data_IF_719676914094
#
_entry.id   IF_719676914094
#
_cell.length_a   1.000
_cell.length_b   1.000
_cell.length_c   1.000
_cell.angle_alpha   90.00
_cell.angle_beta   90.00
_cell.angle_gamma   90.00
#
_symmetry.space_group_name_H-M   'P 1'
#
loop_
_entity.id
_entity.type
_entity.pdbx_description
1 polymer ?
#
# COMPACT_ATOMS: atom_id res chain seq x y z
N UNK A 1 4.29 1.43 7.01
CA UNK A 1 4.99 0.62 7.99
C UNK A 1 4.27 -0.80 8.19
N UNK A 2 3.16 -1.11 8.60
CA UNK A 2 2.44 -2.46 9.22
C UNK A 2 2.55 -2.74 7.68
N UNK A 3 2.18 -2.36 6.83
CA UNK A 3 2.50 -3.30 4.96
C UNK A 3 4.05 -3.29 5.39
N UNK A 4 5.13 -2.79 5.60
CA UNK A 4 6.48 -3.14 5.03
C UNK A 4 7.25 -4.56 5.97
N UNK A 5 6.45 -4.59 7.48
CA UNK A 5 6.78 -5.29 8.16
C UNK A 5 6.15 -6.59 8.05
N UNK A 6 5.25 -6.89 7.20
CA UNK A 6 4.37 -8.03 6.95
C UNK A 6 4.73 -8.52 5.68
N UNK A 7 5.39 -7.92 4.75
CA UNK A 7 6.35 -7.99 3.52
C UNK A 7 7.88 -8.50 4.19
N UNK A 8 8.42 -7.94 4.98
CA UNK A 8 9.69 -8.58 5.85
C UNK A 8 9.40 -10.03 6.57
N UNK A 9 8.36 -9.74 6.96
CA UNK A 9 8.00 -10.71 7.97
C UNK A 9 7.81 -12.43 6.83
N UNK A 10 7.02 -12.07 6.05
CA UNK A 10 7.07 -12.91 5.13
C UNK A 10 8.09 -13.34 4.28
N UNK A 11 9.00 -13.10 3.53
CA UNK A 11 10.42 -13.30 3.43
C UNK A 11 11.31 -13.66 4.53
N UNK A 12 11.14 -13.70 5.82
CA UNK A 12 11.39 -14.34 6.89
C UNK A 12 11.39 -15.87 6.59
N UNK A 13 9.66 -15.86 6.57
CA UNK A 13 8.56 -17.14 6.81
C UNK A 13 9.58 -17.86 5.73
N UNK A 14 9.53 -17.62 4.37
CA UNK A 14 10.01 -17.76 3.09
C UNK A 14 11.39 -18.39 3.48
N UNK A 15 12.66 -17.83 4.20
CA UNK A 15 13.41 -18.16 4.44
C UNK A 15 13.78 -19.32 5.61
N UNK A 16 12.73 -19.55 6.25
CA UNK A 16 12.98 -20.42 7.60
C UNK A 16 12.39 -21.71 7.14
N UNK A 17 11.03 -21.32 6.24
CA UNK A 17 10.31 -22.53 5.63
C UNK A 17 11.62 -23.40 4.50
N UNK A 18 12.74 -22.33 4.01
CA UNK A 18 13.72 -23.26 3.15
C UNK A 18 14.33 -23.93 4.05
N UNK A 19 14.66 -23.61 5.34
CA UNK A 19 15.61 -24.27 6.71
C UNK A 19 15.34 -25.18 7.12
N UNK A 20 14.21 -25.72 7.46
CA UNK A 20 13.27 -26.48 8.37
C UNK A 20 12.28 -26.43 8.16
N UNK A 21 12.17 -28.18 8.13
CA UNK A 21 11.01 -28.46 7.41
C UNK A 21 10.16 -29.06 8.03
N UNK A 22 9.07 -28.47 8.71
CA UNK A 22 8.16 -28.95 9.69
C UNK A 22 6.62 -29.03 9.25
N UNK A 23 6.46 -30.15 8.73
CA UNK A 23 4.85 -30.27 8.31
C UNK A 23 3.49 -30.11 8.87
N UNK A 24 3.52 -29.83 10.28
CA UNK A 24 2.27 -30.47 10.66
C UNK A 24 1.32 -29.74 11.09
N UNK A 25 1.28 -28.02 10.53
CA UNK A 25 0.16 -27.32 10.74
C UNK A 25 -0.07 -26.05 9.83
N UNK A 26 0.07 -26.92 8.55
CA UNK A 26 -0.11 -26.21 7.05
C UNK A 26 -2.20 -26.08 6.81
N UNK A 27 -2.85 -27.30 7.65
CA UNK A 27 -3.94 -27.28 7.03
C UNK A 27 -4.89 -26.02 7.60
N UNK A 28 -4.86 -25.46 9.29
CA UNK A 28 -5.28 -24.22 9.60
C UNK A 28 -4.88 -22.80 8.90
N UNK A 29 -3.80 -23.16 8.64
CA UNK A 29 -2.75 -21.86 7.70
C UNK A 29 -3.76 -21.65 6.22
N UNK A 30 -4.53 -22.48 5.65
CA UNK A 30 -5.23 -22.53 4.25
C UNK A 30 -6.58 -22.16 4.85
N UNK A 31 -6.86 -22.66 5.64
CA UNK A 31 -8.33 -22.08 5.98
C UNK A 31 -8.23 -20.64 6.30
N UNK A 32 -7.45 -20.53 7.12
CA UNK A 32 -7.38 -18.89 7.63
C UNK A 32 -6.79 -18.23 6.40
N UNK A 33 -5.78 -18.84 4.95
CA UNK A 33 -5.86 -17.60 4.13
C UNK A 33 -6.97 -17.58 3.12
N UNK A 34 -7.95 -18.47 3.31
CA UNK A 34 -9.45 -18.65 2.00
C UNK A 34 -10.51 -17.54 2.95
N UNK A 35 -10.71 -17.74 4.24
CA UNK A 35 -11.36 -16.80 5.38
C UNK A 35 -11.51 -15.24 4.65
N UNK A 36 -9.82 -14.79 4.85
CA UNK A 36 -9.11 -14.10 4.97
C UNK A 36 -9.15 -12.72 3.58
N UNK A 37 -9.24 -14.14 2.27
CA UNK A 37 -9.19 -13.89 0.84
C UNK A 37 -10.73 -12.99 0.56
N UNK A 38 -11.88 -14.02 1.05
CA UNK A 38 -13.03 -14.05 1.16
C UNK A 38 -13.35 -12.10 1.66
N UNK A 39 -12.97 -12.02 2.74
CA UNK A 39 -12.99 -10.28 3.64
C UNK A 39 -12.23 -10.01 2.76
N UNK A 40 -11.27 -10.22 2.30
CA UNK A 40 -10.54 -8.77 1.29
C UNK A 40 -10.60 -8.83 0.19
N UNK A 41 -11.58 -9.68 -0.65
CA UNK A 41 -12.14 -9.39 -1.68
C UNK A 41 -13.48 -9.14 -1.72
N UNK A 42 -14.54 -9.20 -0.92
CA UNK A 42 -15.38 -7.99 -0.08
C UNK A 42 -14.76 -6.50 -0.53
N UNK A 43 -13.61 -6.39 0.50
CA UNK A 43 -13.40 -5.37 0.81
C UNK A 43 -13.20 -4.86 -0.78
N UNK A 44 -11.89 -5.44 -1.28
CA UNK A 44 -11.41 -4.45 -2.66
C UNK A 44 -12.59 -4.39 -3.64
N UNK A 45 -13.37 -5.31 -3.89
CA UNK A 45 -15.09 -5.19 -4.62
C UNK A 45 -15.28 -4.01 -4.26
N UNK A 46 -15.83 -3.84 -2.85
CA UNK A 46 -16.77 -2.57 -2.62
C UNK A 46 -16.00 -1.19 -2.52
N UNK A 47 -14.60 -1.37 -2.61
CA UNK A 47 -13.53 -0.01 -3.30
C UNK A 47 -13.71 0.18 -4.69
N UNK A 48 -13.68 -1.26 -5.23
CA UNK A 48 -13.59 -0.71 -6.92
C UNK A 48 -15.00 -0.66 -7.20
N UNK A 49 -16.33 -1.05 -6.84
CA UNK A 49 -17.57 -0.57 -6.75
C UNK A 49 -17.86 0.95 -6.64
N UNK A 50 -17.07 1.65 -5.31
CA UNK A 50 -17.19 2.93 -5.06
C UNK A 50 -16.38 3.91 -5.55
N UNK A 51 -15.24 3.20 -6.21
CA UNK A 51 -14.38 3.79 -7.42
C UNK A 51 -14.86 4.48 -8.67
N UNK A 52 -15.75 3.34 -9.22
CA UNK A 52 -16.58 3.37 -10.63
C UNK A 52 -17.51 4.52 -10.12
N UNK A 53 -18.29 4.52 -9.25
CA UNK A 53 -19.59 5.33 -9.03
C UNK A 53 -18.99 6.98 -8.59
N UNK A 54 -17.98 7.24 -8.01
CA UNK A 54 -17.21 8.14 -7.68
C UNK A 54 -16.18 8.90 -8.40
N UNK A 55 -16.36 9.60 -9.25
CA UNK A 55 -15.21 9.98 -10.31
C UNK A 55 -15.05 11.46 -9.78
N UNK A 56 -15.55 11.87 -8.97
CA UNK A 56 -15.29 13.70 -8.56
C UNK A 56 -14.80 13.69 -6.89
N UNK A 57 -13.64 13.62 -6.51
CA UNK A 57 -13.03 13.64 -5.50
C UNK A 57 -11.56 14.14 -5.52
N UNK A 58 -11.21 15.42 -5.15
CA UNK A 58 -9.82 15.83 -4.92
C UNK A 58 -9.22 16.17 -3.99
N UNK A 59 -9.81 15.55 -2.56
CA UNK A 59 -9.19 15.96 -1.03
C UNK A 59 -8.17 14.79 -0.74
N UNK A 60 -7.29 15.64 0.62
CA UNK A 60 -6.18 14.53 1.60
C UNK A 60 -7.17 13.39 1.98
N UNK A 61 -8.67 13.05 2.31
CA UNK A 61 -9.53 11.98 2.30
C UNK A 61 -8.86 10.41 1.36
N UNK A 62 -8.41 11.48 0.24
CA UNK A 62 -8.30 9.99 -0.72
C UNK A 62 -6.77 9.36 -0.41
N UNK A 63 -5.84 10.08 -0.10
CA UNK A 63 -4.34 9.16 0.65
C UNK A 63 -4.76 8.37 1.55
N UNK A 64 -5.70 8.68 2.83
CA UNK A 64 -5.75 7.13 3.48
C UNK A 64 -6.70 6.24 3.14
N UNK A 65 -7.61 6.93 2.05
CA UNK A 65 -8.38 5.45 0.99
C UNK A 65 -7.38 4.86 0.39
N UNK A 66 -6.85 5.26 -0.14
CA UNK A 66 -5.72 4.92 -1.05
C UNK A 66 -4.88 3.29 0.04
N UNK A 67 -4.28 3.96 1.18
CA UNK A 67 -3.71 3.40 2.07
C UNK A 67 -4.18 2.06 2.94
N UNK A 68 -5.79 2.35 2.97
CA UNK A 68 -6.52 1.14 3.37
C UNK A 68 -6.85 0.20 1.94
N UNK A 69 -7.27 0.53 1.18
CA UNK A 69 -7.51 0.15 -0.40
C UNK A 69 -5.85 -1.18 -1.29
N UNK A 70 -4.72 -0.25 -0.70
CA UNK A 70 -3.74 -1.02 -1.02
C UNK A 70 -2.98 -2.29 0.32
N UNK A 71 -3.67 -1.82 1.45
CA UNK A 71 -3.37 -2.54 2.41
C UNK A 71 -4.03 -3.80 2.45
N UNK A 72 -5.53 -3.74 2.05
CA UNK A 72 -6.66 -4.86 2.01
C UNK A 72 -6.10 -5.71 0.65
N UNK A 73 -5.50 -4.98 -0.51
CA UNK A 73 -4.95 -5.42 -2.10
C UNK A 73 -3.85 -6.62 -1.38
N UNK A 74 -3.27 -6.03 -0.60
CA UNK A 74 -1.68 -6.29 -0.17
C UNK A 74 -2.07 -8.11 0.63
N UNK A 75 -2.85 -7.90 1.43
CA UNK A 75 -3.54 -8.90 2.27
C UNK A 75 -4.42 -9.56 0.62
N UNK A 76 -4.95 -9.55 0.56
CA UNK A 76 -5.28 -10.27 -1.02
C UNK A 76 -4.52 -11.18 -1.31
N UNK A 77 -3.37 -10.50 -2.05
CA UNK A 77 -2.36 -10.67 -2.83
C UNK A 77 -1.53 -11.85 -1.82
N UNK A 78 -1.51 -12.07 -0.32
CA UNK A 78 -0.81 -12.27 0.49
C UNK A 78 -1.40 -14.07 0.48
N UNK A 79 -2.91 -13.60 0.87
CA UNK A 79 -3.72 -14.78 1.09
C UNK A 79 -3.84 -15.90 0.02
N UNK A 80 -3.73 -14.86 -1.40
CA UNK A 80 -3.70 -16.11 -2.57
C UNK A 80 -2.11 -16.35 -2.99
N UNK A 81 -1.32 -15.80 -2.80
CA UNK A 81 0.11 -16.46 -2.68
C UNK A 81 0.26 -18.09 -1.58
N UNK A 82 -0.31 -17.80 -0.57
CA UNK A 82 -0.36 -19.18 0.32
C UNK A 82 -1.43 -20.51 -0.48
N UNK A 83 -2.40 -19.72 -0.81
CA UNK A 83 -3.17 -21.07 -1.59
C UNK A 83 -2.62 -21.54 -2.83
N UNK A 84 -1.94 -20.56 -3.33
CA UNK A 84 -1.14 -21.09 -4.80
C UNK A 84 -0.18 -21.93 -4.56
N UNK A 85 0.99 -21.92 -3.41
CA UNK A 85 1.82 -22.58 -2.61
C UNK A 85 1.08 -23.60 -2.08
N UNK A 86 -0.18 -23.88 -1.78
CA UNK A 86 -0.50 -24.91 -1.09
C UNK A 86 -0.59 -25.98 -2.38
N UNK A 87 -1.16 -25.03 -3.29
CA UNK A 87 -1.87 -25.84 -4.89
C UNK A 87 -0.36 -26.67 -5.60
N UNK A 88 0.62 -25.66 -5.51
CA UNK A 88 1.67 -26.24 -6.05
C UNK A 88 2.45 -27.03 -5.41
N UNK A 89 2.65 -26.95 -4.04
CA UNK A 89 2.83 -28.51 -3.46
C UNK A 89 2.18 -29.62 -3.91
N UNK A 90 1.00 -29.90 -3.63
CA UNK A 90 0.29 -30.80 -4.00
C UNK A 90 0.20 -31.28 -5.23
N UNK A 91 0.86 -30.57 -6.25
CA UNK A 91 1.75 -30.99 -7.60
C UNK A 91 2.89 -31.52 -7.08
N UNK A 92 3.82 -31.80 -6.21
CA UNK A 92 4.90 -32.26 -5.85
C UNK A 92 5.92 -31.41 -6.13
N UNK A 93 6.06 -29.80 -5.99
CA UNK A 93 7.28 -29.30 -6.07
C UNK A 93 7.65 -29.20 -4.82
N UNK A 94 8.69 -29.47 -4.72
CA UNK A 94 9.14 -29.78 -2.71
C UNK A 94 9.61 -28.12 -2.45
N UNK A 95 9.83 -26.96 -3.64
CA UNK A 95 10.55 -25.83 -3.08
C UNK A 95 9.66 -24.74 -3.46
N UNK A 96 8.10 -25.02 -3.93
CA UNK A 96 7.11 -23.99 -4.43
C UNK A 96 6.71 -23.46 -3.24
N UNK A 97 6.56 -23.52 -2.24
CA UNK A 97 6.15 -23.10 -1.08
C UNK A 97 7.10 -21.38 -0.36
N UNK A 98 8.79 -21.88 -0.79
CA UNK A 98 9.84 -20.64 -0.77
C UNK A 98 9.51 -19.56 -1.78
N UNK A 99 9.56 -20.54 -3.06
CA UNK A 99 9.37 -19.52 -4.12
C UNK A 99 8.09 -18.60 -4.47
N UNK A 100 6.93 -19.24 -3.74
CA UNK A 100 5.64 -18.53 -4.03
C UNK A 100 5.84 -17.77 -2.79
N UNK A 101 5.80 -17.84 -1.50
CA UNK A 101 5.86 -16.63 -0.51
C UNK A 101 6.84 -15.23 -0.66
N UNK A 102 8.14 -15.90 -1.49
CA UNK A 102 9.24 -14.92 -1.52
C UNK A 102 8.63 -14.26 -2.66
N UNK A 103 7.85 -14.60 -3.90
CA UNK A 103 7.33 -13.64 -5.30
C UNK A 103 6.61 -12.86 -4.18
N UNK A 104 5.76 -13.38 -3.15
CA UNK A 104 4.56 -12.69 -2.78
C UNK A 104 4.95 -11.36 -2.09
N UNK A 105 6.00 -11.87 -0.94
CA UNK A 105 6.90 -10.55 -0.38
C UNK A 105 7.22 -9.41 -1.10
N UNK A 106 7.74 -9.80 -2.56
CA UNK A 106 8.60 -8.45 -3.25
C UNK A 106 7.38 -8.47 -3.55
N UNK A 107 6.01 -8.61 -4.31
CA UNK A 107 4.83 -8.30 -4.68
C UNK A 107 4.85 -7.07 -3.94
N UNK A 108 4.26 -7.43 -2.28
CA UNK A 108 3.71 -6.66 -1.41
C UNK A 108 4.55 -5.29 -1.02
N UNK A 109 5.69 -5.29 -0.90
CA UNK A 109 6.98 -4.27 -0.45
C UNK A 109 6.86 -3.56 -2.14
N UNK A 110 6.58 -4.18 -3.44
CA UNK A 110 6.60 -2.87 -3.99
C UNK A 110 5.32 -2.64 -3.91
N UNK A 111 4.41 -2.77 -3.73
CA UNK A 111 2.97 -2.42 -3.83
C UNK A 111 3.14 -0.74 -2.58
N UNK A 112 3.70 -1.10 -1.42
CA UNK A 112 3.82 -0.22 -0.42
C UNK A 112 5.22 1.01 -0.82
N UNK A 113 6.11 0.60 -1.83
CA UNK A 113 7.21 1.53 -1.98
C UNK A 113 6.80 3.13 -2.66
N UNK A 114 5.48 2.64 -3.23
CA UNK A 114 5.02 4.00 -3.55
C UNK A 114 4.33 4.65 -2.76
N UNK A 115 3.56 3.79 -1.59
CA UNK A 115 2.98 4.89 -0.69
C UNK A 115 3.81 5.04 0.54
N UNK A 116 4.99 4.79 0.57
CA UNK A 116 5.82 4.77 1.61
C UNK A 116 6.66 6.48 1.11
N UNK A 117 6.66 6.45 -0.38
CA UNK A 117 7.43 7.34 -0.29
C UNK A 117 6.95 8.22 -0.63
N UNK A 118 5.52 8.82 -0.80
CA UNK A 118 4.45 9.50 -1.00
C UNK A 118 4.45 10.01 0.43
N UNK A 119 3.67 9.11 1.38
CA UNK A 119 3.76 9.37 2.90
C UNK A 119 4.99 10.62 3.31
N UNK A 120 6.44 9.70 3.11
CA UNK A 120 7.41 10.15 3.64
C UNK A 120 8.31 11.80 2.74
N UNK A 121 7.54 12.05 1.47
CA UNK A 121 7.50 12.89 1.01
C UNK A 121 6.98 14.31 1.56
N UNK A 122 5.44 13.76 1.94
CA UNK A 122 4.47 14.86 3.29
C UNK A 122 5.45 15.27 4.63
N UNK A 123 5.92 13.69 5.03
CA UNK A 123 6.27 14.16 6.48
C UNK A 123 7.66 15.09 6.43
N UNK A 124 8.46 14.68 5.79
CA UNK A 124 9.15 15.98 5.29
C UNK A 124 9.27 16.84 5.20
N UNK A 125 7.58 17.40 4.80
CA UNK A 125 7.67 18.64 4.39
C UNK A 125 8.47 18.91 2.68
N UNK A 126 8.61 17.99 2.26
CA UNK A 126 9.22 18.35 0.58
C UNK A 126 8.19 19.36 -0.06
N UNK A 127 8.76 20.48 -0.49
CA UNK A 127 7.61 20.89 -1.11
C UNK A 127 7.05 20.01 -3.11
N UNK A 128 6.08 20.28 -2.44
CA UNK A 128 4.58 18.78 -3.61
C UNK A 128 5.58 19.48 -5.20
N UNK A 129 6.17 18.83 -5.96
CA UNK A 129 6.62 19.07 -6.88
C UNK A 129 5.98 19.22 -8.22
N UNK A 130 4.14 19.80 -7.92
CA UNK A 130 3.08 20.15 -8.76
C UNK A 130 3.04 21.45 -8.53
N UNK A 131 3.58 22.27 -7.83
CA UNK A 131 3.71 23.78 -7.38
C UNK A 131 5.30 24.50 -8.19
N UNK A 132 4.87 24.99 -8.63
CA UNK A 132 6.85 25.70 -9.86
C UNK A 132 6.37 26.57 -8.68
N UNK A 133 8.28 27.09 -8.28
CA UNK A 133 8.48 27.96 -7.84
C UNK A 133 7.99 29.43 -8.06
N UNK A 134 7.51 29.65 -9.40
CA UNK A 134 6.96 30.69 -9.61
C UNK A 134 5.70 30.90 -9.52
N UNK A 135 4.85 30.31 -9.07
CA UNK A 135 3.35 30.08 -8.22
C UNK A 135 3.76 30.56 -6.77
N UNK A 136 4.38 30.27 -5.98
CA UNK A 136 4.89 30.66 -4.63
C UNK A 136 5.57 32.79 -4.56
N UNK A 137 6.20 32.55 -5.53
CA UNK A 137 6.82 33.71 -6.17
C UNK A 137 5.83 35.14 -6.29
N UNK A 138 4.54 34.32 -7.36
CA UNK A 138 3.53 35.14 -7.49
C UNK A 138 2.35 35.37 -6.43
N UNK A 139 2.33 34.38 -5.56
CA UNK A 139 1.10 34.61 -4.38
C UNK A 139 1.99 35.61 -3.67
N UNK A 140 3.32 35.41 -3.16
CA UNK A 140 4.19 36.12 -2.46
C UNK A 140 4.20 38.17 -2.72
N UNK A 141 3.92 37.85 -4.12
CA UNK A 141 3.73 39.31 -4.74
C UNK A 141 2.85 40.32 -4.42
N UNK A 142 1.73 39.20 -4.71
CA UNK A 142 0.47 39.52 -4.86
C UNK A 142 0.08 40.13 -2.98
N UNK A 143 0.67 39.49 -2.32
CA UNK A 143 0.32 39.30 -0.78
C UNK A 143 0.70 40.32 -0.32
N UNK A 144 2.31 41.36 -0.71
CA UNK A 144 3.26 42.40 -0.60
C UNK A 144 2.37 43.85 -1.50
N UNK A 145 1.80 43.21 -1.94
CA UNK A 145 1.12 44.25 -2.78
C UNK A 145 -0.07 44.79 -2.27
N UNK A 146 -1.33 43.83 -1.70
CA UNK A 146 -1.86 43.84 -0.90
C UNK A 146 -1.56 45.00 0.51
N UNK A 147 -0.54 44.35 1.01
CA UNK A 147 -0.19 44.97 2.57
C UNK A 147 -0.15 45.74 2.20
N UNK A 148 0.75 46.46 1.28
CA UNK A 148 1.48 48.28 0.81
C UNK A 148 0.17 49.28 0.19
N UNK A 149 -0.98 48.37 -0.03
CA UNK A 149 -2.07 49.21 -0.74
C UNK A 149 -2.84 49.19 0.67
N UNK A 150 -2.75 48.73 1.47
CA UNK A 150 -3.41 48.77 2.83
C UNK A 150 -2.97 49.67 3.80
N UNK A 151 -1.77 49.76 3.68
CA UNK A 151 -0.76 51.28 4.73
C UNK A 151 -0.76 52.40 3.87
N UNK A 152 -1.03 52.68 2.71
CA UNK A 152 -1.51 53.66 2.10
C UNK A 152 -2.53 54.62 2.33
N UNK A 153 -3.78 53.44 2.83
CA UNK A 153 -5.19 53.23 2.40
C UNK A 153 -5.72 53.83 3.83
N UNK A 154 -5.26 53.38 4.91
CA UNK A 154 -5.29 53.78 6.49
C UNK A 154 -4.75 54.59 7.14
N UNK A 155 -3.45 55.58 5.70
CA UNK A 155 -2.82 57.00 6.54
C UNK A 155 -3.65 58.15 5.62
#
# INVERSE_FOLDING_TARGET
LFLLFMSFSLAVEALHSFMQDESEHKHYLIVSAVTNLLVNLLGVWFFRSYARVNIVYRKAEDMNHHSICLHVLADSVRSAGLILASWFLSLGIENAEVLCLGIVSVAVFMLVMPLFKATGNVLLQIAPGNVPPSAFIKCGRQVSILSYFFEYLFV
#
